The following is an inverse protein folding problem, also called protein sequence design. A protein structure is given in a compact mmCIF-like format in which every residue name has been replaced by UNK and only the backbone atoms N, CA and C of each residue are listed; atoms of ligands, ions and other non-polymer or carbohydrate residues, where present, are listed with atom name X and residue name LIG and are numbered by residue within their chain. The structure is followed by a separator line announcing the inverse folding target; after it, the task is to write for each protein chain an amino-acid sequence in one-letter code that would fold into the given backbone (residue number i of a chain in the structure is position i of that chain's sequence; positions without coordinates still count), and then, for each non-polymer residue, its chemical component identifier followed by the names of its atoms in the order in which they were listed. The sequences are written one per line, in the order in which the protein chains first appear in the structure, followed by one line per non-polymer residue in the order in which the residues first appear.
data_IF_583683947146
#
_entry.id   IF_583683947146
#
_cell.length_a   1.000
_cell.length_b   1.000
_cell.length_c   1.000
_cell.angle_alpha   90.00
_cell.angle_beta   90.00
_cell.angle_gamma   90.00
#
_symmetry.space_group_name_H-M   'P 1'
#
loop_
_entity.id
_entity.type
_entity.pdbx_description
1 polymer ?
#
# COMPACT_ATOMS: atom_id res chain seq x y z
N UNK A 1 14.19 0.00 -2.46
CA UNK A 1 15.58 -0.26 -2.70
C UNK A 1 16.11 0.49 -4.02
N UNK A 2 17.29 0.20 -3.62
CA UNK A 2 18.64 0.93 -4.38
C UNK A 2 18.69 0.94 -5.81
N UNK A 3 19.18 1.86 -6.27
CA UNK A 3 19.55 2.11 -7.70
C UNK A 3 20.80 1.58 -7.93
N UNK A 4 21.69 0.99 -7.36
CA UNK A 4 22.87 0.04 -7.93
C UNK A 4 21.90 -1.48 -7.57
N UNK A 5 21.01 -2.05 -7.52
CA UNK A 5 20.38 -3.38 -7.37
C UNK A 5 20.47 -3.98 -8.62
N UNK A 6 21.50 -4.94 -8.52
CA UNK A 6 21.39 -6.11 -9.87
C UNK A 6 19.94 -5.89 -10.80
N UNK A 7 19.36 -5.84 -10.59
CA UNK A 7 17.80 -6.00 -11.29
C UNK A 7 17.43 -5.14 -11.57
N UNK A 8 17.15 -4.37 -13.30
CA UNK A 8 16.37 -3.34 -13.52
C UNK A 8 14.80 -3.38 -12.96
N UNK A 9 14.82 -1.78 -12.29
CA UNK A 9 13.20 -1.78 -12.21
C UNK A 9 13.19 -0.10 -12.49
N UNK A 10 12.23 0.16 -13.22
CA UNK A 10 12.01 1.32 -13.47
C UNK A 10 11.26 2.36 -12.19
N UNK A 11 11.63 3.39 -11.73
CA UNK A 11 11.07 4.11 -11.19
C UNK A 11 11.35 5.31 -11.63
N UNK A 12 10.13 6.11 -11.32
CA UNK A 12 10.32 7.92 -11.75
C UNK A 12 11.23 8.52 -11.07
N UNK A 13 10.88 9.57 -10.84
CA UNK A 13 11.47 10.45 -10.53
C UNK A 13 11.45 10.30 -9.09
N UNK A 14 12.39 9.72 -8.35
CA UNK A 14 12.31 9.08 -6.99
C UNK A 14 13.52 9.57 -6.37
N UNK A 15 13.79 10.04 -5.39
CA UNK A 15 15.00 10.14 -4.33
C UNK A 15 15.80 9.12 -4.49
N UNK A 16 17.03 9.18 -4.55
CA UNK A 16 18.08 8.23 -4.09
C UNK A 16 18.06 7.47 -3.00
N UNK A 17 18.09 6.12 -3.40
CA UNK A 17 17.78 5.69 -1.96
C UNK A 17 19.34 5.36 -1.19
N UNK A 18 18.77 5.32 0.41
CA UNK A 18 19.98 5.46 1.36
C UNK A 18 21.21 4.98 1.19
N UNK A 19 20.93 3.43 0.84
CA UNK A 19 22.22 2.36 0.30
C UNK A 19 23.02 3.25 -0.54
N UNK A 20 22.47 4.41 -1.87
CA UNK A 20 22.83 4.54 -2.58
C UNK A 20 23.60 5.55 -2.06
N UNK A 21 23.10 6.40 -1.71
CA UNK A 21 23.55 7.61 -1.02
C UNK A 21 24.81 7.27 0.11
N UNK A 22 24.80 6.41 0.86
CA UNK A 22 25.89 5.57 1.73
C UNK A 22 26.86 5.37 1.08
N UNK A 23 26.81 4.60 -0.08
CA UNK A 23 27.86 3.59 -0.69
C UNK A 23 28.47 4.86 -1.89
N UNK A 24 28.12 5.93 -2.04
CA UNK A 24 28.76 7.38 -3.12
C UNK A 24 29.30 7.97 -2.11
N UNK A 25 28.43 8.56 -0.81
CA UNK A 25 29.35 9.52 0.14
C UNK A 25 30.66 8.26 1.14
N UNK A 26 30.32 7.39 1.17
CA UNK A 26 31.74 6.75 1.16
C UNK A 26 33.13 6.71 0.83
N UNK A 27 32.98 6.79 -0.56
CA UNK A 27 33.65 6.72 -1.56
C UNK A 27 34.18 8.14 -1.88
N UNK A 28 33.41 9.51 -1.96
CA UNK A 28 33.60 10.25 -2.24
C UNK A 28 33.21 11.49 -1.10
N UNK A 29 32.58 11.26 0.01
CA UNK A 29 32.62 12.33 1.02
C UNK A 29 31.27 12.55 0.85
N UNK A 30 30.45 13.02 2.22
CA UNK A 30 29.57 13.93 2.14
C UNK A 30 29.64 15.41 1.48
N UNK A 31 29.35 15.98 0.36
CA UNK A 31 29.59 17.55 0.38
C UNK A 31 28.86 17.60 0.02
N UNK A 32 27.90 18.84 0.22
CA UNK A 32 26.74 19.79 -0.46
C UNK A 32 27.54 20.38 -1.52
N UNK A 33 27.03 19.50 -2.31
CA UNK A 33 26.66 19.44 -4.07
C UNK A 33 26.73 20.91 -3.90
N UNK A 34 27.44 21.27 -5.87
CA UNK A 34 26.24 22.38 -5.50
C UNK A 34 24.87 22.30 -6.10
N UNK A 35 24.31 23.03 -5.81
CA UNK A 35 22.65 23.30 -6.39
C UNK A 35 22.94 22.78 -7.97
N UNK A 36 22.00 21.22 -7.98
CA UNK A 36 21.73 21.39 -9.24
C UNK A 36 21.43 21.61 -10.17
N UNK A 37 21.84 22.85 -11.20
CA UNK A 37 21.87 23.88 -11.66
C UNK A 37 21.05 23.31 -13.35
N UNK A 38 19.65 23.11 -13.88
CA UNK A 38 19.65 22.35 -15.20
C UNK A 38 20.56 23.38 -16.24
N UNK A 39 20.62 22.30 -16.96
CA UNK A 39 21.53 23.45 -18.40
C UNK A 39 20.32 24.30 -18.94
N UNK A 40 20.94 25.89 -18.60
CA UNK A 40 19.93 26.54 -18.84
C UNK A 40 20.88 27.48 -20.09
N UNK A 41 20.26 27.65 -21.14
CA UNK A 41 20.95 27.91 -22.60
C UNK A 41 21.66 29.39 -22.33
N UNK A 42 22.54 28.70 -22.89
CA UNK A 42 23.84 30.32 -23.02
C UNK A 42 23.35 31.50 -23.27
N UNK A 43 23.42 32.75 -22.82
CA UNK A 43 23.08 34.02 -22.99
C UNK A 43 23.91 34.36 -21.73
N UNK A 44 24.66 35.56 -22.24
CA UNK A 44 26.11 36.16 -21.69
C UNK A 44 25.40 37.29 -20.83
N UNK A 45 26.54 37.20 -19.47
CA UNK A 45 26.23 38.24 -18.40
C UNK A 45 25.59 39.78 -18.43
N UNK A 46 25.35 40.49 -17.14
CA UNK A 46 25.26 41.74 -16.47
C UNK A 46 24.96 41.46 -15.54
N UNK A 47 25.77 42.45 -14.45
CA UNK A 47 26.60 42.39 -13.45
C UNK A 47 25.20 43.34 -12.42
N UNK A 48 25.38 42.86 -11.01
CA UNK A 48 25.59 43.58 -9.67
C UNK A 48 24.79 43.14 -8.36
N UNK A 49 25.75 42.81 -7.25
CA UNK A 49 25.30 43.44 -5.85
C UNK A 49 24.36 42.63 -5.21
N UNK A 50 24.62 42.88 -3.71
CA UNK A 50 24.58 41.53 -2.56
C UNK A 50 23.34 42.15 -1.78
N UNK A 51 22.86 40.47 -1.06
CA UNK A 51 22.45 40.15 0.09
C UNK A 51 22.80 39.04 0.87
N UNK A 52 23.16 39.09 1.96
CA UNK A 52 23.18 38.07 2.80
C UNK A 52 22.16 37.44 3.63
N UNK A 53 21.34 36.54 3.94
CA UNK A 53 21.08 36.37 5.40
C UNK A 53 21.30 34.80 5.35
N UNK A 54 22.31 34.72 6.64
CA UNK A 54 22.55 32.99 7.42
C UNK A 54 21.19 33.09 7.91
N UNK A 55 21.22 31.65 7.86
CA UNK A 55 20.64 30.47 8.93
C UNK A 55 20.56 29.24 9.71
N UNK A 56 21.01 28.41 10.13
CA UNK A 56 21.91 27.61 10.33
C UNK A 56 20.85 26.09 10.11
N UNK A 57 22.03 25.20 9.96
CA UNK A 57 21.48 23.63 10.26
C UNK A 57 20.27 23.39 11.32
N UNK A 58 19.13 23.12 11.18
CA UNK A 58 18.13 22.03 11.90
C UNK A 58 18.63 20.53 11.59
N UNK A 59 19.57 19.86 12.12
CA UNK A 59 19.61 18.42 12.34
C UNK A 59 19.13 17.46 13.11
N UNK A 60 17.56 17.26 12.74
CA UNK A 60 16.75 16.28 13.33
C UNK A 60 17.06 14.91 13.28
N UNK A 61 17.72 14.32 14.36
CA UNK A 61 18.39 13.21 14.12
C UNK A 61 16.61 11.86 14.08
N UNK A 62 16.38 11.81 12.90
CA UNK A 62 15.17 11.04 12.15
C UNK A 62 15.84 9.31 13.24
N UNK A 63 15.22 8.81 14.03
CA UNK A 63 15.42 7.21 14.65
C UNK A 63 15.66 6.40 13.62
N UNK A 64 16.18 5.04 14.14
CA UNK A 64 16.96 4.12 13.32
C UNK A 64 15.34 3.36 12.03
N UNK A 65 15.85 3.85 10.79
CA UNK A 65 14.89 3.29 9.84
C UNK A 65 14.39 1.76 9.63
N UNK A 66 13.20 1.40 10.24
CA UNK A 66 12.74 0.07 10.30
C UNK A 66 12.38 -0.54 9.06
N UNK A 67 12.43 -0.16 8.03
CA UNK A 67 11.49 -0.59 6.79
C UNK A 67 11.84 -1.25 5.75
N UNK A 68 13.60 -2.07 6.05
CA UNK A 68 13.76 -3.45 5.50
C UNK A 68 13.82 -4.63 6.16
N UNK A 69 13.16 -5.08 7.39
CA UNK A 69 12.84 -6.06 7.91
C UNK A 69 11.32 -6.16 7.99
N UNK A 70 10.80 -6.87 7.75
CA UNK A 70 9.41 -7.77 8.12
C UNK A 70 9.12 -7.70 9.08
N UNK A 71 10.29 -8.76 9.79
CA UNK A 71 9.51 -8.83 11.55
C UNK A 71 9.64 -7.38 12.00
N UNK A 72 10.10 -6.59 11.75
CA UNK A 72 9.96 -4.96 12.73
C UNK A 72 8.95 -4.82 12.49
N UNK A 73 8.04 -5.04 11.24
CA UNK A 73 7.04 -3.90 10.94
C UNK A 73 5.48 -4.41 11.34
N UNK A 74 5.51 -3.57 12.36
CA UNK A 74 3.98 -3.24 13.01
C UNK A 74 2.49 -3.72 12.74
N UNK A 75 2.78 -2.73 11.17
CA UNK A 75 1.35 -2.94 10.35
C UNK A 75 1.72 -2.83 9.16
N UNK A 76 1.14 -3.76 8.34
CA UNK A 76 0.95 -3.54 7.18
C UNK A 76 0.07 -3.05 6.38
N UNK A 77 0.04 -2.44 5.46
CA UNK A 77 -0.93 -1.39 4.59
C UNK A 77 -1.87 -2.37 3.88
N UNK A 78 -1.76 -3.50 3.18
CA UNK A 78 -2.30 -4.64 2.35
C UNK A 78 -1.81 -5.51 3.07
N UNK A 79 -2.39 -7.05 3.22
CA UNK A 79 -1.77 -7.98 3.13
C UNK A 79 -2.82 -8.76 2.33
N UNK A 80 -2.70 -9.51 1.34
CA UNK A 80 -3.71 -10.27 -0.16
C UNK A 80 -3.08 -11.58 -0.51
N UNK A 81 -3.87 -12.60 -0.73
CA UNK A 81 -3.36 -14.07 -1.33
C UNK A 81 -3.53 -13.90 -2.95
N UNK A 82 -2.02 -14.58 -3.17
CA UNK A 82 -1.99 -13.92 -5.18
C UNK A 82 -1.15 -15.60 -5.53
N UNK A 83 -2.22 -16.16 -6.08
CA UNK A 83 -0.71 -17.70 -6.40
C UNK A 83 -1.31 -18.43 -5.79
N UNK A 84 -2.25 -18.30 -4.51
CA UNK A 84 -2.03 -18.98 -3.32
C UNK A 84 -1.72 -18.69 -2.38
N UNK A 85 -0.34 -17.34 -2.15
CA UNK A 85 0.87 -17.19 -1.24
C UNK A 85 0.20 -15.70 -0.65
N UNK A 86 0.69 -15.70 0.57
CA UNK A 86 0.47 -14.26 1.26
C UNK A 86 1.25 -13.31 0.79
N UNK A 87 0.80 -11.95 0.09
CA UNK A 87 1.61 -11.11 -0.03
C UNK A 87 1.24 -9.99 0.58
N UNK A 88 2.64 -9.14 1.52
CA UNK A 88 2.68 -8.17 2.34
C UNK A 88 2.87 -7.05 1.80
N UNK A 89 2.25 -6.06 1.71
CA UNK A 89 2.14 -4.67 1.09
C UNK A 89 2.38 -3.49 2.33
N UNK A 90 3.66 -2.79 1.59
CA UNK A 90 3.87 -1.41 2.93
C UNK A 90 4.73 -0.59 1.90
N UNK A 91 4.20 0.76 2.07
CA UNK A 91 4.83 1.58 1.17
C UNK A 91 4.91 1.55 -0.62
N UNK A 92 3.71 0.79 -1.23
CA UNK A 92 3.47 0.78 -2.15
C UNK A 92 4.20 0.02 -3.22
N UNK A 93 4.65 -0.98 -2.89
CA UNK A 93 5.97 -2.26 -3.57
C UNK A 93 4.51 -3.46 -3.87
N UNK A 94 4.76 -4.43 -4.76
CA UNK A 94 4.20 -5.71 -5.24
C UNK A 94 4.45 -6.37 -6.49
N UNK A 95 4.06 -7.54 -6.62
CA UNK A 95 4.34 -8.58 -7.45
C UNK A 95 3.16 -9.95 -8.22
N UNK A 96 3.33 -10.33 -8.79
CA UNK A 96 1.99 -11.11 -9.53
C UNK A 96 2.44 -12.44 -10.03
N UNK A 97 1.06 -13.20 -10.54
CA UNK A 97 0.60 -14.17 -11.57
C UNK A 97 -0.94 -14.70 -11.78
N UNK A 98 -0.76 -16.05 -12.50
CA UNK A 98 -1.99 -16.07 -13.78
C UNK A 98 -3.37 -16.65 -13.60
N UNK A 99 -4.17 -16.43 -14.00
CA UNK A 99 -5.35 -17.32 -14.87
C UNK A 99 -6.42 -16.28 -15.54
N UNK A 100 -6.95 -15.20 -14.73
CA UNK A 100 -7.58 -14.00 -15.14
C UNK A 100 -7.23 -12.59 -14.42
N UNK A 101 -6.06 -11.98 -15.19
CA UNK A 101 -5.32 -11.03 -15.01
C UNK A 101 -6.10 -9.62 -14.28
N UNK A 102 -6.82 -9.66 -13.93
CA UNK A 102 -7.88 -8.16 -13.39
C UNK A 102 -7.33 -7.94 -12.20
N UNK A 103 -6.91 -7.00 -12.05
CA UNK A 103 -6.77 -6.86 -10.27
C UNK A 103 -6.72 -5.14 -9.91
N UNK A 104 -7.37 -5.11 -9.00
CA UNK A 104 -8.14 -3.72 -8.49
C UNK A 104 -7.02 -3.13 -7.47
N UNK A 105 -6.74 -2.30 -7.49
CA UNK A 105 -5.80 -1.52 -6.57
C UNK A 105 -6.21 -0.24 -5.81
N UNK A 106 -6.84 -0.02 -4.54
CA UNK A 106 -7.41 1.11 -4.13
C UNK A 106 -6.16 1.73 -3.14
N UNK A 107 -6.20 3.50 -3.19
CA UNK A 107 -5.56 3.96 -2.64
C UNK A 107 -6.31 5.48 -2.52
N UNK A 108 -6.95 5.56 -1.14
CA UNK A 108 -7.70 6.78 -1.04
C UNK A 108 -8.59 6.71 -1.76
N UNK A 109 -9.36 7.31 -2.33
CA UNK A 109 -10.75 7.82 -2.92
C UNK A 109 -10.77 7.15 -4.72
N UNK A 110 -9.36 6.43 -5.03
CA UNK A 110 -8.68 6.30 -6.57
C UNK A 110 -8.75 4.56 -6.68
N UNK A 111 -8.59 3.81 -7.40
CA UNK A 111 -8.35 3.37 -8.14
C UNK A 111 -7.72 2.72 -8.96
N UNK A 112 -6.79 1.62 -9.27
CA UNK A 112 -6.47 1.36 -10.90
C UNK A 112 -6.98 -0.32 -11.01
N UNK A 113 -7.02 -0.39 -12.85
CA UNK A 113 -7.37 -1.58 -12.62
C UNK A 113 -6.17 -2.18 -13.51
N UNK A 114 -5.38 -3.36 -13.40
CA UNK A 114 -4.14 -4.06 -14.00
C UNK A 114 -4.88 -4.93 -14.40
N UNK A 115 -4.53 -5.03 -15.87
CA UNK A 115 -5.22 -6.10 -16.70
C UNK A 115 -4.68 -7.35 -17.50
N UNK A 116 -3.45 -7.37 -16.92
CA UNK A 116 -1.86 -8.41 -16.93
C UNK A 116 -1.18 -7.76 -18.50
N UNK A 117 -1.48 -6.53 -18.73
CA UNK A 117 -0.81 -5.59 -19.92
C UNK A 117 -0.84 -4.83 -19.45
N UNK A 118 -1.35 -3.53 -19.04
CA UNK A 118 -1.59 -2.36 -18.89
C UNK A 118 -2.31 -1.92 -17.17
N UNK A 119 -1.90 -1.33 -16.75
CA UNK A 119 -2.70 -0.57 -16.16
C UNK A 119 -4.08 0.19 -16.37
N UNK A 120 -5.23 0.37 -15.60
CA UNK A 120 -5.86 1.21 -16.36
C UNK A 120 -6.10 2.54 -15.20
N UNK A 121 -6.68 3.59 -15.18
CA UNK A 121 -6.78 4.56 -14.07
C UNK A 121 -5.51 5.91 -13.87
N UNK A 122 -5.91 6.73 -12.51
CA UNK A 122 -6.63 6.46 -11.62
C UNK A 122 -8.11 6.57 -12.05
N UNK A 123 -9.29 5.61 -11.43
CA UNK A 123 -10.55 5.65 -11.34
C UNK A 123 -10.99 6.34 -10.25
N UNK A 124 -11.97 7.23 -9.82
CA UNK A 124 -12.71 7.68 -8.58
C UNK A 124 -13.64 6.40 -8.09
N UNK A 125 -13.38 5.88 -6.89
CA UNK A 125 -14.36 4.76 -6.27
C UNK A 125 -15.98 4.72 -6.59
N UNK A 126 -16.42 5.98 -6.61
CA UNK A 126 -17.78 6.41 -6.93
C UNK A 126 -18.40 6.07 -8.74
N UNK A 127 -17.18 5.52 -8.97
CA UNK A 127 -17.77 4.58 -10.51
C UNK A 127 -17.98 3.32 -10.14
N UNK A 128 -17.53 3.07 -8.87
CA UNK A 128 -18.16 1.44 -8.63
C UNK A 128 -19.36 1.90 -7.96
N UNK A 129 -19.89 2.58 -7.61
CA UNK A 129 -21.04 3.09 -6.73
C UNK A 129 -20.75 3.10 -5.57
N UNK A 130 -19.68 3.50 -4.97
CA UNK A 130 -19.32 4.07 -3.42
C UNK A 130 -19.39 5.34 -3.41
N UNK A 131 -20.28 5.86 -2.34
CA UNK A 131 -20.36 7.45 -2.06
C UNK A 131 -19.32 8.10 -1.43
N UNK A 132 -19.62 9.26 -2.07
CA UNK A 132 -18.48 9.96 -1.56
C UNK A 132 -18.08 10.34 -0.20
N UNK A 133 -18.80 9.61 1.01
CA UNK A 133 -18.37 9.30 2.35
C UNK A 133 -17.14 8.43 2.61
N UNK A 134 -16.81 7.99 1.55
CA UNK A 134 -15.97 6.76 1.62
C UNK A 134 -14.99 6.93 1.53
N UNK A 135 -13.83 7.51 2.35
CA UNK A 135 -12.62 7.89 1.65
C UNK A 135 -11.41 6.75 1.58
N UNK A 136 -11.61 5.34 1.57
CA UNK A 136 -10.83 4.27 1.12
C UNK A 136 -11.40 3.30 1.33
N UNK A 137 -10.66 1.80 0.56
CA UNK A 137 -11.10 0.90 0.70
C UNK A 137 -10.10 -0.14 1.81
N UNK A 138 -10.56 -0.74 2.36
CA UNK A 138 -9.63 -1.29 3.33
C UNK A 138 -9.26 -3.23 3.64
N UNK A 139 -10.31 -3.48 2.76
CA UNK A 139 -10.01 -5.12 2.25
C UNK A 139 -11.37 -5.58 1.32
N UNK A 140 -11.01 -6.36 0.22
CA UNK A 140 -11.56 -6.85 -0.22
C UNK A 140 -11.98 -8.71 -0.28
N UNK A 141 -13.29 -8.85 0.06
CA UNK A 141 -13.52 -10.59 0.01
C UNK A 141 -14.28 -10.82 -0.85
N UNK A 142 -14.34 -12.21 -1.87
CA UNK A 142 -14.61 -12.97 -2.75
C UNK A 142 -15.72 -13.42 -2.07
N UNK A 143 -16.92 -12.90 -2.84
CA UNK A 143 -18.11 -13.97 -2.36
C UNK A 143 -18.50 -14.70 -3.59
N UNK A 144 -18.38 -15.99 -3.65
CA UNK A 144 -18.89 -16.70 -4.68
C UNK A 144 -18.12 -16.13 -6.43
N UNK A 145 -19.12 -16.46 -7.02
CA UNK A 145 -18.27 -16.12 -8.33
C UNK A 145 -18.28 -14.36 -8.94
N UNK A 146 -19.28 -13.80 -8.50
CA UNK A 146 -20.45 -12.71 -9.45
C UNK A 146 -19.56 -11.99 -8.04
N UNK A 147 -19.67 -11.64 -7.25
CA UNK A 147 -19.58 -10.60 -5.62
C UNK A 147 -18.70 -10.66 -5.05
N UNK A 148 -18.21 -9.39 -4.64
CA UNK A 148 -16.86 -9.13 -3.91
C UNK A 148 -17.69 -7.63 -2.70
N UNK A 149 -17.44 -8.42 -1.23
CA UNK A 149 -17.47 -7.41 -0.10
C UNK A 149 -16.33 -6.13 -0.23
N UNK A 150 -16.50 -5.10 0.06
CA UNK A 150 -15.41 -3.95 -0.06
C UNK A 150 -15.75 -3.36 1.49
N UNK A 151 -14.69 -3.45 2.38
CA UNK A 151 -14.89 -2.98 3.67
C UNK A 151 -14.50 -1.74 3.35
N UNK A 152 -14.83 -0.84 4.32
CA UNK A 152 -14.39 0.53 4.78
C UNK A 152 -14.56 0.69 5.78
N UNK A 153 -13.78 1.05 7.33
CA UNK A 153 -14.71 1.74 8.17
C UNK A 153 -15.42 0.55 9.10
N UNK A 154 -15.84 1.03 9.71
CA UNK A 154 -17.32 -0.02 10.65
C UNK A 154 -17.99 -1.02 9.76
N UNK A 155 -18.44 -0.45 8.36
CA UNK A 155 -18.98 -0.74 7.30
C UNK A 155 -18.61 -2.33 6.07
N UNK A 156 -19.41 -2.46 5.11
CA UNK A 156 -18.91 -3.23 4.00
C UNK A 156 -20.02 -3.07 2.85
N UNK A 157 -19.75 -2.90 2.04
CA UNK A 157 -20.55 -3.03 0.55
C UNK A 157 -20.22 -4.18 -0.06
N UNK A 158 -21.92 -4.61 -1.02
CA UNK A 158 -21.17 -5.64 -2.08
C UNK A 158 -21.92 -5.19 -3.27
N UNK A 159 -20.29 -5.11 -3.94
CA UNK A 159 -20.20 -5.20 -5.72
C UNK A 159 -20.88 -5.84 -6.27
N UNK A 160 -21.40 -6.43 -7.27
CA UNK A 160 -21.28 -6.65 -8.44
C UNK A 160 -20.26 -6.88 -9.33
N UNK A 161 -19.70 -7.78 -9.13
CA UNK A 161 -18.44 -7.77 -10.54
C UNK A 161 -18.53 -7.69 -12.00
N UNK A 162 -20.25 -8.19 -12.41
CA UNK A 162 -20.55 -7.86 -13.89
C UNK A 162 -21.05 -6.66 -14.30
N UNK A 163 -22.09 -6.00 -13.32
CA UNK A 163 -22.63 -4.77 -13.67
C UNK A 163 -21.40 -3.34 -13.05
N UNK A 164 -20.22 -3.92 -11.93
CA UNK A 164 -19.48 -2.69 -11.26
C UNK A 164 -20.09 -2.08 -10.75
N UNK A 165 -21.29 -2.39 -10.22
CA UNK A 165 -21.90 -1.65 -8.92
C UNK A 165 -22.81 -2.08 -7.85
N UNK A 166 -22.22 -1.23 -6.64
CA UNK A 166 -23.06 -1.48 -5.19
C UNK A 166 -24.17 -2.30 -5.13
N UNK A 167 -24.77 -3.24 -4.62
CA UNK A 167 -26.34 -3.52 -4.89
C UNK A 167 -26.51 -3.15 -3.84
N UNK A 168 -28.00 -2.72 -4.13
CA UNK A 168 -29.21 -2.26 -3.04
C UNK A 168 -28.96 -2.66 -2.21
N UNK A 169 -29.24 -2.17 -0.75
CA UNK A 169 -29.45 -2.57 0.53
C UNK A 169 -28.08 -2.49 1.77
N UNK A 170 -27.23 -1.45 0.30
CA UNK A 170 -25.84 -1.43 1.19
C UNK A 170 -25.85 0.23 1.44
N UNK A 171 -24.69 0.44 2.61
CA UNK A 171 -23.62 -0.73 3.45
C UNK A 171 -24.57 -1.33 4.05
N UNK A 172 -23.70 -2.66 5.32
CA UNK A 172 -23.77 -2.96 6.36
C UNK A 172 -22.71 -2.59 7.47
N UNK A 173 -22.96 -3.02 8.47
CA UNK A 173 -22.85 -2.60 9.45
C UNK A 173 -21.50 -4.04 9.28
N UNK A 174 -20.61 -4.03 9.52
CA UNK A 174 -19.33 -5.60 9.80
C UNK A 174 -19.75 -6.34 10.51
N UNK A 175 -19.99 -6.01 11.55
CA UNK A 175 -20.58 -6.73 13.13
C UNK A 175 -21.29 -7.31 12.85
N UNK A 176 -22.46 -6.82 11.81
CA UNK A 176 -23.88 -7.88 11.83
C UNK A 176 -23.95 -8.85 11.20
N UNK A 177 -22.89 -9.11 10.13
CA UNK A 177 -21.99 -10.31 9.41
C UNK A 177 -21.15 -11.32 9.89
N UNK A 178 -20.30 -10.06 10.43
CA UNK A 178 -18.67 -10.81 10.66
C UNK A 178 -18.69 -10.30 12.13
N UNK A 179 -19.49 -11.23 12.81
CA UNK A 179 -19.42 -10.95 14.61
C UNK A 179 -18.11 -11.52 14.93
N UNK A 180 -18.01 -10.95 16.10
CA UNK A 180 -16.40 -10.55 16.58
C UNK A 180 -14.99 -10.75 16.23
N UNK A 181 -14.54 -9.89 15.35
CA UNK A 181 -14.25 -9.89 14.51
C UNK A 181 -13.99 -8.30 15.06
N UNK A 182 -12.60 -6.93 14.68
CA UNK A 182 -12.67 -5.64 14.95
C UNK A 182 -13.60 -4.95 13.86
N UNK A 183 -14.18 -4.02 14.03
CA UNK A 183 -14.98 -3.65 13.39
C UNK A 183 -13.98 -2.28 12.80
N UNK A 184 -13.16 -1.82 12.60
CA UNK A 184 -12.42 -1.45 12.48
C UNK A 184 -11.01 -1.90 11.87
N UNK A 185 -10.81 -3.31 11.09
CA UNK A 185 -10.15 -3.99 10.83
C UNK A 185 -9.34 -3.33 9.31
N UNK A 186 -8.21 -2.72 9.46
CA UNK A 186 -7.27 -1.93 8.45
C UNK A 186 -7.29 -3.03 7.05
N UNK A 187 -7.12 -4.30 7.43
CA UNK A 187 -6.59 -5.52 6.59
C UNK A 187 -8.46 -6.37 6.41
N UNK A 188 -8.46 -6.68 5.64
CA UNK A 188 -9.12 -7.68 5.31
C UNK A 188 -9.24 -8.69 3.95
N UNK A 189 -8.82 -10.17 4.01
CA UNK A 189 -8.55 -11.05 2.79
C UNK A 189 -8.71 -12.03 3.40
N UNK A 190 -8.90 -13.32 2.61
CA UNK A 190 -9.35 -14.63 2.70
C UNK A 190 -7.88 -15.19 2.09
N UNK A 191 -7.44 -16.33 2.81
CA UNK A 191 -6.54 -17.55 2.89
C UNK A 191 -6.66 -18.65 3.72
N UNK A 192 -5.96 -20.02 2.63
CA UNK A 192 -6.38 -21.20 3.07
C UNK A 192 -8.08 -20.92 3.60
N UNK A 193 -9.18 -20.58 2.98
CA UNK A 193 -10.43 -21.03 2.63
C UNK A 193 -10.80 -20.29 4.18
N UNK A 194 -10.20 -19.52 4.74
CA UNK A 194 -10.44 -18.57 6.17
C UNK A 194 -10.57 -17.24 5.95
N UNK A 195 -11.24 -16.27 6.26
CA UNK A 195 -11.06 -14.81 6.32
C UNK A 195 -10.73 -14.35 7.62
N UNK A 196 -9.63 -13.25 7.32
CA UNK A 196 -8.73 -12.89 7.91
C UNK A 196 -8.77 -11.40 8.20
N UNK A 197 -9.46 -10.65 9.55
CA UNK A 197 -9.42 -9.36 9.64
C UNK A 197 -8.39 -9.10 10.51
N UNK A 198 -7.24 -7.93 10.31
CA UNK A 198 -6.18 -7.58 10.60
C UNK A 198 -6.64 -5.83 11.21
N UNK A 199 -5.90 -6.02 12.63
CA UNK A 199 -6.10 -4.46 13.35
C UNK A 199 -5.03 -4.49 14.11
N UNK A 200 -4.01 -3.72 13.06
CA UNK A 200 -2.78 -3.50 13.82
C UNK A 200 -1.85 -4.45 13.78
N UNK A 201 -1.04 -5.40 14.95
CA UNK A 201 -0.15 -6.06 14.55
C UNK A 201 -1.08 -7.46 14.67
N UNK A 202 -2.18 -7.54 14.75
CA UNK A 202 -2.88 -8.19 15.35
C UNK A 202 -3.78 -9.28 14.16
N UNK A 203 -4.32 -10.39 13.94
CA UNK A 203 -5.39 -10.99 13.35
C UNK A 203 -6.48 -11.78 13.94
N UNK A 204 -7.91 -11.69 13.45
CA UNK A 204 -8.13 -12.37 13.97
C UNK A 204 -9.04 -13.60 12.48
N UNK A 205 -8.91 -14.60 12.61
CA UNK A 205 -8.87 -15.85 11.58
C UNK A 205 -10.72 -16.29 11.78
N UNK A 206 -11.15 -16.12 11.14
CA UNK A 206 -12.94 -16.70 10.73
C UNK A 206 -12.74 -17.61 10.18
N UNK A 207 -13.20 -18.42 10.22
CA UNK A 207 -13.70 -20.02 9.78
C UNK A 207 -14.80 -19.89 8.99
N UNK A 208 -15.29 -20.87 7.81
CA UNK A 208 -16.69 -21.37 6.94
C UNK A 208 -18.04 -20.96 7.48
N UNK A 209 -17.72 -21.24 8.96
CA UNK A 209 -18.51 -20.76 9.64
C UNK A 209 -19.59 -19.99 10.74
N UNK A 210 -18.73 -18.49 10.18
CA UNK A 210 -18.41 -17.31 10.44
C UNK A 210 -18.11 -17.38 12.27
N UNK A 211 -17.06 -18.30 12.28
CA UNK A 211 -16.63 -18.46 14.16
C UNK A 211 -15.58 -17.76 14.06
N UNK A 212 -14.98 -17.01 14.80
CA UNK A 212 -13.70 -16.76 14.84
C UNK A 212 -13.02 -17.88 15.75
N UNK A 213 -12.01 -18.70 15.01
CA UNK A 213 -11.38 -19.55 15.64
C UNK A 213 -10.11 -19.33 16.13
N UNK A 214 -9.50 -18.10 15.73
CA UNK A 214 -7.99 -17.88 16.29
C UNK A 214 -7.67 -16.43 16.38
N UNK A 215 -7.04 -15.96 17.15
CA UNK A 215 -6.84 -14.61 17.53
C UNK A 215 -5.23 -14.95 17.31
N UNK A 216 -4.27 -14.37 16.74
CA UNK A 216 -3.29 -13.54 16.84
C UNK A 216 -2.16 -12.84 16.21
N UNK A 217 -0.85 -13.08 16.14
CA UNK A 217 -0.19 -11.65 15.36
C UNK A 217 0.36 -12.05 13.84
N UNK A 218 0.51 -11.29 13.36
CA UNK A 218 0.78 -11.02 12.18
C UNK A 218 2.43 -11.53 11.78
N UNK A 219 3.32 -11.31 12.68
CA UNK A 219 4.68 -11.64 12.44
C UNK A 219 5.06 -12.81 12.80
N UNK A 220 4.34 -13.48 13.85
CA UNK A 220 4.80 -14.65 14.38
C UNK A 220 4.19 -15.76 13.47
N UNK A 221 2.74 -15.86 13.32
CA UNK A 221 1.66 -16.36 13.12
C UNK A 221 2.07 -16.52 11.08
N UNK A 222 1.97 -15.63 10.54
CA UNK A 222 1.90 -15.85 8.95
C UNK A 222 3.16 -15.49 8.73
N UNK A 223 4.07 -14.33 9.16
CA UNK A 223 5.36 -14.60 8.40
C UNK A 223 6.09 -15.14 8.99
N UNK A 224 6.06 -15.99 10.50
CA UNK A 224 7.18 -17.03 10.95
C UNK A 224 8.27 -15.98 11.28
N UNK A 225 8.04 -15.01 11.89
CA UNK A 225 9.58 -14.25 12.48
C UNK A 225 9.40 -15.12 13.68
N UNK A 226 11.09 -15.67 13.85
CA UNK A 226 11.68 -15.85 15.43
C UNK A 226 11.73 -14.66 15.94
#
# INVERSE_FOLDING_TARGET
EALMYPMYSYKGNSPLHRDDIEGIQYLYGSKPGPKPTLPEPDTPSTTSYPETTDDPFATTPSTKDPENDACKVLKFDTITVIEGDLHFFKNGHYWKDVLTKKIYFFSGTRFWVYTGKSVLGPRSIEKLGLPNSVQKVEGALQKGSSKVLLFSGEDFWRLDVKTQKIDRGYPKPTEVVFGGVPNDAHDVFQYKGNTYFCRDRFYWRMNSRRQVDRVGYVNYDLLKCA
#
